data_IF_794067888276
#
_entry.id   IF_794067888276
#
_cell.length_a   1.000
_cell.length_b   1.000
_cell.length_c   1.000
_cell.angle_alpha   90.00
_cell.angle_beta   90.00
_cell.angle_gamma   90.00
#
_symmetry.space_group_name_H-M   'P 1'
#
loop_
_entity.id
_entity.type
_entity.pdbx_description
1 polymer ?
#
# COMPACT_ATOMS: atom_id res chain seq x y z
N UNK A 1 -2.59 35.38 10.09
CA UNK A 1 -1.83 34.68 11.33
C UNK A 1 -0.92 33.96 10.90
N UNK A 2 0.34 34.07 10.53
CA UNK A 2 1.50 33.41 9.50
C UNK A 2 2.26 32.52 10.97
N UNK A 3 2.15 31.19 10.49
CA UNK A 3 2.95 30.13 11.58
C UNK A 3 4.25 29.97 11.08
N UNK A 4 5.01 31.23 11.67
CA UNK A 4 6.70 30.76 11.71
C UNK A 4 6.81 29.52 12.52
N UNK A 5 6.48 28.08 12.41
CA UNK A 5 7.59 27.21 13.06
C UNK A 5 9.00 27.53 12.90
N UNK A 6 10.07 28.00 13.89
CA UNK A 6 11.09 27.91 14.37
C UNK A 6 11.89 26.85 14.09
N UNK A 7 12.47 25.95 13.01
CA UNK A 7 13.13 24.95 13.23
C UNK A 7 13.68 24.27 14.80
N UNK A 8 14.12 24.68 15.23
CA UNK A 8 14.69 24.94 16.73
C UNK A 8 13.99 24.33 17.87
N UNK A 9 12.37 24.18 17.56
CA UNK A 9 10.98 24.08 18.25
C UNK A 9 11.08 22.17 18.30
N UNK A 10 11.69 21.63 17.37
CA UNK A 10 11.56 20.68 16.59
C UNK A 10 12.37 20.03 18.04
N UNK A 11 11.15 19.06 18.63
CA UNK A 11 11.64 18.58 19.81
C UNK A 11 11.56 16.82 19.36
N UNK A 12 12.88 15.86 19.31
CA UNK A 12 12.53 14.90 19.04
C UNK A 12 12.34 13.82 20.69
N UNK A 13 11.29 13.10 20.11
CA UNK A 13 10.93 12.65 21.52
C UNK A 13 11.37 11.15 21.78
N UNK A 14 12.12 10.78 22.37
CA UNK A 14 13.00 9.68 23.02
C UNK A 14 12.02 8.33 23.64
N UNK A 15 12.27 7.30 23.36
CA UNK A 15 11.55 6.32 24.12
C UNK A 15 9.71 5.86 24.05
N UNK A 16 9.48 6.74 23.19
CA UNK A 16 8.22 6.41 22.49
C UNK A 16 7.90 4.94 22.12
N UNK A 17 7.09 3.86 23.19
CA UNK A 17 6.78 2.63 22.59
C UNK A 17 6.49 2.32 20.75
N UNK A 18 7.55 1.63 20.28
CA UNK A 18 7.24 1.41 18.72
C UNK A 18 5.84 0.82 18.63
N UNK A 19 4.96 1.22 17.85
CA UNK A 19 3.35 0.90 17.57
C UNK A 19 3.67 -0.47 17.13
N UNK A 20 2.82 -1.31 17.68
CA UNK A 20 2.56 -2.40 16.91
C UNK A 20 3.12 -3.07 15.55
N UNK A 21 4.44 -3.21 15.52
CA UNK A 21 5.06 -3.35 14.42
C UNK A 21 4.57 -4.64 13.26
N UNK A 22 3.62 -5.86 14.09
CA UNK A 22 3.64 -7.16 14.03
C UNK A 22 2.26 -7.80 12.87
N UNK A 23 1.72 -6.34 13.27
CA UNK A 23 0.05 -6.39 11.80
C UNK A 23 0.46 -5.96 10.83
N UNK A 24 1.54 -4.87 10.41
CA UNK A 24 1.73 -4.25 9.19
C UNK A 24 2.66 -5.32 8.55
N UNK A 25 3.22 -6.14 9.16
CA UNK A 25 4.21 -7.03 8.49
C UNK A 25 3.42 -8.60 7.91
N UNK A 26 2.47 -8.62 8.55
CA UNK A 26 1.90 -9.80 7.56
C UNK A 26 1.18 -9.06 7.18
N UNK A 27 0.65 -8.12 7.41
CA UNK A 27 -0.17 -7.24 5.59
C UNK A 27 0.48 -7.58 4.89
N UNK A 28 1.34 -7.15 4.90
CA UNK A 28 2.63 -6.81 3.21
C UNK A 28 3.16 -8.32 2.85
N UNK A 29 2.65 -8.57 3.93
CA UNK A 29 3.33 -10.45 3.37
C UNK A 29 1.83 -11.33 2.64
N UNK A 30 0.92 -10.99 3.12
CA UNK A 30 -0.51 -11.11 2.09
C UNK A 30 -0.74 -10.79 0.95
N UNK A 31 -0.26 -9.00 0.87
CA UNK A 31 -0.02 -8.74 -0.80
C UNK A 31 1.16 -9.33 -1.26
N UNK A 32 1.97 -9.10 -0.68
CA UNK A 32 3.39 -10.22 -1.60
C UNK A 32 3.17 -11.22 -2.08
N UNK A 33 1.77 -12.67 -1.30
CA UNK A 33 1.70 -13.40 -1.70
C UNK A 33 0.95 -13.28 -2.80
N UNK A 34 -0.29 -12.64 -2.67
CA UNK A 34 -1.07 -12.41 -3.77
C UNK A 34 -0.44 -11.87 -4.82
N UNK A 35 0.50 -10.88 -4.81
CA UNK A 35 1.06 -10.43 -6.52
C UNK A 35 1.89 -11.64 -6.78
N UNK A 36 2.62 -12.12 -6.38
CA UNK A 36 3.47 -13.28 -6.48
C UNK A 36 2.39 -14.15 -7.36
N UNK A 37 1.29 -14.50 -6.89
CA UNK A 37 -0.14 -15.63 -7.42
C UNK A 37 -0.57 -15.06 -8.75
N UNK A 38 -0.61 -13.78 -8.85
CA UNK A 38 -1.15 -12.87 -10.45
C UNK A 38 -0.16 -12.99 -11.36
N UNK A 39 -0.72 -13.63 -12.24
CA UNK A 39 0.14 -13.56 -13.49
C UNK A 39 -0.12 -12.28 -14.41
N UNK A 40 1.13 -11.97 -15.62
CA UNK A 40 0.61 -10.88 -16.06
C UNK A 40 -0.86 -10.82 -16.82
N UNK A 41 -1.07 -9.75 -16.98
CA UNK A 41 -2.97 -9.26 -16.91
C UNK A 41 -3.87 -10.04 -16.53
N UNK A 42 -3.73 -10.36 -15.40
CA UNK A 42 -4.39 -11.00 -14.38
C UNK A 42 -4.73 -9.53 -13.01
N UNK A 43 -5.95 -9.91 -12.53
CA UNK A 43 -6.15 -8.94 -11.34
C UNK A 43 -6.64 -9.51 -10.30
N UNK A 44 -6.21 -8.61 -9.17
CA UNK A 44 -7.65 -9.25 -7.92
C UNK A 44 -7.70 -7.90 -7.21
N UNK A 45 -8.64 -8.34 -6.27
CA UNK A 45 -9.50 -7.01 -5.69
C UNK A 45 -8.91 -7.38 -4.15
N UNK A 46 -8.45 -6.34 -3.62
CA UNK A 46 -7.84 -6.11 -2.18
C UNK A 46 -9.21 -5.25 -1.21
N UNK A 47 -9.62 -5.74 -0.63
CA UNK A 47 -10.62 -4.81 0.23
C UNK A 47 -9.43 -4.11 1.58
N UNK A 48 -10.43 -2.82 1.25
CA UNK A 48 -9.56 -1.96 2.14
C UNK A 48 -9.85 -2.32 3.94
N UNK A 49 -8.81 -2.73 4.82
CA UNK A 49 -8.57 -2.66 5.82
C UNK A 49 -9.59 -1.89 6.64
N UNK A 50 -10.46 -2.19 7.41
CA UNK A 50 -11.03 -1.39 8.60
C UNK A 50 -10.18 0.06 8.93
N UNK A 51 -10.66 1.04 9.03
CA UNK A 51 -10.24 2.28 9.68
C UNK A 51 -8.92 3.09 8.83
N UNK A 52 -9.08 2.25 7.72
CA UNK A 52 -7.70 2.95 6.50
C UNK A 52 -8.84 3.58 5.39
N UNK A 53 -7.65 4.53 4.79
CA UNK A 53 -8.32 5.43 3.72
C UNK A 53 -8.08 4.54 2.86
N UNK A 54 -8.80 4.33 1.69
CA UNK A 54 -8.64 3.87 0.19
C UNK A 54 -7.49 4.29 0.02
N UNK A 55 -7.22 5.77 -0.21
CA UNK A 55 -5.81 6.09 -1.03
C UNK A 55 -4.48 5.94 -0.53
N UNK A 56 -4.13 5.79 1.02
CA UNK A 56 -3.53 5.06 2.02
C UNK A 56 -3.29 3.48 1.41
N UNK A 57 -4.21 2.75 1.55
CA UNK A 57 -4.30 1.31 0.98
C UNK A 57 -3.61 1.16 -0.39
N UNK A 58 -4.09 2.13 -1.27
CA UNK A 58 -3.28 2.00 -2.78
C UNK A 58 -1.57 2.51 -2.35
N UNK A 59 -1.87 3.16 -1.56
CA UNK A 59 -0.19 3.32 -1.89
C UNK A 59 0.79 2.21 -1.03
N UNK A 60 0.29 1.70 -0.59
CA UNK A 60 0.96 0.59 0.19
C UNK A 60 0.86 -0.55 -0.33
N UNK A 61 0.03 -0.93 -1.04
CA UNK A 61 0.29 -2.02 -2.17
C UNK A 61 1.14 -1.62 -3.13
N UNK A 62 0.79 -0.32 -4.18
CA UNK A 62 1.74 -0.12 -4.91
C UNK A 62 3.23 0.07 -4.45
N UNK A 63 3.48 0.42 -3.33
CA UNK A 63 4.74 0.85 -2.75
C UNK A 63 5.69 -1.02 -2.50
N UNK A 64 4.38 -2.04 -2.40
CA UNK A 64 4.63 -3.39 -2.06
C UNK A 64 5.15 -3.95 -3.32
N UNK A 65 4.24 -3.80 -4.33
CA UNK A 65 4.76 -4.52 -5.56
C UNK A 65 5.77 -3.65 -6.35
N UNK A 66 6.04 -2.17 -6.44
CA UNK A 66 7.15 -1.47 -7.04
C UNK A 66 8.68 -2.54 -5.91
N UNK A 67 8.46 -2.57 -4.86
CA UNK A 67 9.63 -3.41 -4.42
C UNK A 67 9.61 -4.88 -4.57
N UNK A 68 8.57 -5.18 -4.85
CA UNK A 68 8.30 -6.72 -5.80
C UNK A 68 8.72 -7.23 -6.68
N UNK A 69 8.02 -6.34 -7.99
CA UNK A 69 8.04 -7.35 -9.44
C UNK A 69 9.02 -6.19 -9.82
N UNK A 70 9.13 -4.56 -9.21
CA UNK A 70 9.93 -3.74 -9.99
C UNK A 70 8.78 -2.38 -10.56
N UNK A 71 9.24 -1.43 -10.83
CA UNK A 71 8.09 0.17 -11.03
C UNK A 71 7.38 -0.47 -12.38
N UNK A 72 6.56 -0.19 -12.36
CA UNK A 72 5.22 0.30 -13.58
C UNK A 72 4.94 -1.33 -14.46
N UNK A 73 5.17 -2.57 -13.01
CA UNK A 73 4.83 -4.06 -13.62
C UNK A 73 3.39 -3.76 -13.02
N UNK A 74 2.82 -3.17 -12.29
CA UNK A 74 1.05 -3.13 -11.68
C UNK A 74 0.88 -1.79 -11.83
N UNK A 75 -0.50 -1.78 -12.41
CA UNK A 75 -1.80 -0.57 -12.03
C UNK A 75 -2.56 -0.97 -10.88
N UNK A 76 -2.67 0.20 -10.12
CA UNK A 76 -3.86 -0.04 -9.05
C UNK A 76 -5.11 1.22 -9.28
N UNK A 77 -6.16 0.66 -8.78
CA UNK A 77 -7.45 1.88 -9.01
C UNK A 77 -8.41 0.98 -7.78
N UNK A 78 -8.73 2.43 -7.16
CA UNK A 78 -9.88 2.14 -6.20
C UNK A 78 -11.34 1.67 -6.94
N UNK A 79 -12.06 0.41 -6.01
CA UNK A 79 -13.06 -0.01 -6.73
C UNK A 79 -13.74 -0.17 -5.75
N UNK A 80 -14.96 -0.09 -5.59
CA UNK A 80 -16.40 -0.82 -4.76
C UNK A 80 -16.60 -2.06 -5.48
N UNK A 81 -16.84 -3.67 -4.63
CA UNK A 81 -17.03 -4.53 -5.42
C UNK A 81 -17.54 -5.25 -3.90
N UNK A 82 -18.97 -5.57 -4.58
CA UNK A 82 -19.70 -6.88 -3.26
C UNK A 82 -20.18 -5.61 -1.82
N UNK A 83 -20.05 -4.17 -2.37
CA UNK A 83 -20.18 -3.45 -0.83
C UNK A 83 -18.91 -3.59 0.04
N UNK A 84 -18.06 -3.86 -0.54
CA UNK A 84 -16.68 -3.74 0.06
C UNK A 84 -15.86 -2.28 -0.85
N UNK A 85 -15.25 -1.74 -0.40
CA UNK A 85 -14.45 -0.41 -0.69
C UNK A 85 -13.36 -1.11 -0.33
N UNK A 86 -12.16 -0.82 -1.53
CA UNK A 86 -11.12 -1.70 -1.85
C UNK A 86 -10.02 -1.27 -2.98
N UNK A 87 -9.01 -1.66 -2.76
CA UNK A 87 -7.62 -1.86 -4.33
C UNK A 87 -7.84 -2.48 -5.37
N UNK A 88 -8.36 -2.78 -6.40
CA UNK A 88 -7.83 -3.58 -7.80
C UNK A 88 -6.82 -3.62 -8.31
N UNK A 89 -5.55 -4.38 -8.34
CA UNK A 89 -4.46 -4.16 -8.66
C UNK A 89 -4.40 -5.51 -10.22
N UNK A 90 -3.87 -4.81 -11.25
CA UNK A 90 -3.41 -5.91 -12.20
C UNK A 90 -2.32 -5.80 -12.64
N UNK A 91 -1.85 -7.00 -12.56
CA UNK A 91 -0.36 -7.17 -12.93
C UNK A 91 0.10 -6.84 -14.61
N UNK A 92 0.64 -5.84 -14.61
CA UNK A 92 1.04 -5.38 -16.37
C UNK A 92 1.70 -6.71 -16.70
N UNK A 93 1.93 -6.85 -18.41
CA UNK A 93 3.26 -7.74 -18.70
C UNK A 93 4.42 -7.01 -18.90
N UNK A 94 5.47 -7.81 -18.75
CA UNK A 94 6.59 -7.12 -19.05
C UNK A 94 7.02 -5.95 -20.47
N UNK A 95 7.49 -5.38 -20.68
CA UNK A 95 7.76 -5.21 -21.65
C UNK A 95 7.77 -5.69 -23.30
N UNK A 96 7.68 -7.27 -22.38
CA UNK A 96 7.79 -7.89 -24.04
C UNK A 96 6.51 -9.26 -23.96
N UNK A 97 5.11 -8.80 -23.99
CA UNK A 97 4.14 -9.35 -23.87
C UNK A 97 3.27 -9.06 -24.71
#
# INVERSE_FOLDING_TARGET
MTFHADPSDLKVEDNLPLPARVRARERNDRIRALLRALRPGQSAFLPCPEGMKPTCWRSRIAVVASRLLGARQVATAHREENGLCGVRVWRLGGPDA
#
